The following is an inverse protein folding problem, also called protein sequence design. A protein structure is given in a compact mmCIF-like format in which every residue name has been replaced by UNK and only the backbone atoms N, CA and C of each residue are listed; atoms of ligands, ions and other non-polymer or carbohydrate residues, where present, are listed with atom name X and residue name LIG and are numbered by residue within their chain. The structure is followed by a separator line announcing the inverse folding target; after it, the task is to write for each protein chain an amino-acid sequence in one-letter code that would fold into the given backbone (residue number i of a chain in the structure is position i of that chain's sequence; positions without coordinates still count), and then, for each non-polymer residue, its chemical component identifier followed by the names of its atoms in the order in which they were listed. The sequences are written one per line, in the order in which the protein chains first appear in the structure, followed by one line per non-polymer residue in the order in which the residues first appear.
data_IF_430733502573
#
_entry.id   IF_430733502573
#
_cell.length_a   1.000
_cell.length_b   1.000
_cell.length_c   1.000
_cell.angle_alpha   90.00
_cell.angle_beta   90.00
_cell.angle_gamma   90.00
#
_symmetry.space_group_name_H-M   'P 1'
#
loop_
_entity.id
_entity.type
_entity.pdbx_description
1 polymer ?
#
# COMPACT_ATOMS: atom_id res chain seq x y z
N UNK A 1 -17.06 17.66 -10.47
CA UNK A 1 -17.43 16.21 -9.78
C UNK A 1 -15.64 15.44 -9.89
N UNK A 2 -15.46 15.22 -8.56
CA UNK A 2 -14.40 14.50 -7.78
C UNK A 2 -14.60 12.90 -8.88
N UNK A 3 -13.24 12.94 -9.68
CA UNK A 3 -12.90 11.68 -10.35
C UNK A 3 -12.36 11.01 -9.09
N UNK A 4 -13.37 9.72 -8.71
CA UNK A 4 -12.77 8.45 -8.01
C UNK A 4 -12.33 7.58 -8.88
N UNK A 5 -11.43 7.03 -8.22
CA UNK A 5 -10.74 5.46 -8.52
C UNK A 5 -11.44 4.53 -7.81
N UNK A 6 -11.86 3.80 -8.61
CA UNK A 6 -12.69 2.39 -8.13
C UNK A 6 -11.43 1.81 -8.42
N UNK A 7 -10.97 1.00 -7.21
CA UNK A 7 -10.25 -0.45 -7.61
C UNK A 7 -10.88 -1.98 -6.96
N UNK A 8 -10.73 -2.97 -7.60
CA UNK A 8 -11.42 -4.09 -7.65
C UNK A 8 -10.15 -4.67 -6.09
N UNK A 9 -10.93 -5.22 -5.05
CA UNK A 9 -9.89 -6.21 -3.95
C UNK A 9 -8.58 -6.59 -4.52
N UNK A 10 -8.50 -7.61 -5.60
CA UNK A 10 -7.42 -8.35 -5.94
C UNK A 10 -6.80 -7.28 -6.37
N UNK A 11 -7.32 -5.68 -7.45
CA UNK A 11 -5.79 -4.64 -7.30
C UNK A 11 -5.49 -4.27 -6.54
N UNK A 12 -6.14 -3.85 -5.33
CA UNK A 12 -5.45 -3.65 -3.83
C UNK A 12 -4.22 -4.25 -3.63
N UNK A 13 -4.87 -5.58 -3.51
CA UNK A 13 -3.39 -6.58 -2.82
C UNK A 13 -3.17 -7.14 -3.88
N UNK A 14 -2.79 -7.33 -5.03
CA UNK A 14 -2.01 -7.46 -5.90
C UNK A 14 -1.05 -6.66 -6.95
N UNK A 15 -1.55 -5.18 -7.02
CA UNK A 15 -1.14 -4.27 -7.76
C UNK A 15 -0.37 -3.03 -7.07
N UNK A 16 -1.55 -2.91 -6.09
CA UNK A 16 -1.65 -1.59 -5.18
C UNK A 16 -1.75 -1.19 -3.87
N UNK A 17 -1.05 -1.84 -2.96
CA UNK A 17 -0.91 -2.19 -1.39
C UNK A 17 -0.22 -1.22 -0.95
N UNK A 18 0.21 -0.65 0.41
CA UNK A 18 1.29 -0.27 0.47
C UNK A 18 2.49 0.22 0.37
N UNK A 19 2.97 1.33 -0.32
CA UNK A 19 3.83 1.08 -0.63
C UNK A 19 4.62 1.53 -2.31
N UNK A 20 3.08 1.04 -2.85
CA UNK A 20 3.10 1.30 -4.34
C UNK A 20 2.54 2.47 -4.98
N UNK A 21 3.28 2.37 -5.78
CA UNK A 21 2.36 4.27 -6.74
C UNK A 21 1.23 3.91 -7.58
N UNK A 22 0.14 4.83 -7.57
CA UNK A 22 -0.86 4.92 -8.00
C UNK A 22 -0.86 6.80 -8.71
N UNK A 23 -1.43 6.30 -10.38
CA UNK A 23 -2.05 7.20 -10.66
C UNK A 23 -3.05 7.44 -10.95
N UNK A 24 -3.18 8.70 -10.53
CA UNK A 24 -4.67 9.40 -10.22
C UNK A 24 -4.70 10.73 -11.40
N UNK A 25 -5.98 10.86 -11.15
CA UNK A 25 -6.34 12.54 -12.08
C UNK A 25 -5.36 13.21 -11.81
N UNK A 26 -5.38 13.56 -10.39
CA UNK A 26 -4.78 14.95 -9.57
C UNK A 26 -3.08 14.46 -9.86
N UNK A 27 -2.93 12.91 -10.27
CA UNK A 27 -1.38 13.14 -10.26
C UNK A 27 -0.94 11.92 -9.50
N UNK A 28 0.25 11.22 -9.54
CA UNK A 28 0.31 10.15 -8.45
C UNK A 28 0.43 10.28 -7.58
N UNK A 29 0.29 9.33 -6.12
CA UNK A 29 0.64 9.10 -5.10
C UNK A 29 1.06 7.64 -5.13
N UNK A 30 1.62 7.64 -3.62
CA UNK A 30 2.01 6.31 -2.83
C UNK A 30 0.99 6.30 -1.53
N UNK A 31 0.67 4.80 -1.84
CA UNK A 31 -0.33 3.70 -1.28
C UNK A 31 0.53 3.95 0.15
N UNK A 32 0.03 4.37 1.52
CA UNK A 32 0.83 4.99 2.77
C UNK A 32 0.43 3.27 3.54
N UNK A 33 -0.42 3.01 3.98
CA UNK A 33 -0.69 1.88 5.33
C UNK A 33 -2.29 1.35 5.26
N UNK A 34 -2.36 0.25 5.33
CA UNK A 34 -3.66 -0.61 5.46
C UNK A 34 -4.25 -0.21 6.69
N UNK A 35 -3.43 0.97 7.74
CA UNK A 35 -4.10 1.53 9.29
C UNK A 35 -5.36 1.99 8.40
N UNK A 36 -5.13 3.38 7.96
CA UNK A 36 -5.96 3.90 7.07
C UNK A 36 -7.64 3.10 7.28
N UNK A 37 -7.19 2.29 6.10
CA UNK A 37 -8.84 1.43 6.28
C UNK A 37 -9.42 1.61 7.48
N UNK A 38 -8.99 0.98 8.49
CA UNK A 38 -9.47 0.84 10.01
C UNK A 38 -10.92 2.07 10.49
N UNK A 39 -9.71 3.54 10.31
CA UNK A 39 -10.53 4.26 10.72
C UNK A 39 -11.36 4.89 9.28
N UNK A 40 -11.04 4.69 8.25
CA UNK A 40 -11.92 5.64 6.85
C UNK A 40 -13.55 4.49 7.08
N UNK A 41 -13.16 3.49 7.15
CA UNK A 41 -14.51 2.43 7.12
C UNK A 41 -15.28 2.79 8.73
N UNK A 42 -14.34 3.06 9.97
CA UNK A 42 -15.26 2.97 11.23
C UNK A 42 -16.31 4.36 10.79
N UNK A 43 -15.20 5.70 10.07
CA UNK A 43 -16.02 7.00 9.81
C UNK A 43 -16.81 6.83 9.46
N UNK A 44 -17.37 5.95 8.15
CA UNK A 44 -18.58 5.85 6.75
C UNK A 44 -19.51 5.13 7.96
N UNK A 45 -19.18 4.09 8.80
CA UNK A 45 -20.24 3.27 9.36
C UNK A 45 -20.98 3.47 10.91
N UNK A 46 -20.33 4.92 10.43
CA UNK A 46 -21.51 5.48 11.38
C UNK A 46 -20.60 5.47 12.76
N UNK A 47 -19.24 4.91 13.31
CA UNK A 47 -18.67 4.68 14.31
C UNK A 47 -18.84 2.88 14.73
N UNK A 48 -19.90 2.06 13.96
CA UNK A 48 -19.83 1.00 14.21
C UNK A 48 -18.32 0.15 13.66
N UNK A 49 -17.21 -0.70 14.43
CA UNK A 49 -16.42 -0.91 14.73
C UNK A 49 -16.46 -2.48 13.90
N UNK A 50 -16.59 -2.33 12.63
CA UNK A 50 -17.01 -3.15 10.84
C UNK A 50 -15.97 -3.59 11.02
N UNK A 51 -14.78 -2.86 10.27
CA UNK A 51 -13.51 -3.46 9.93
C UNK A 51 -12.31 -3.47 11.39
N UNK A 52 -11.59 -4.50 11.77
CA UNK A 52 -10.99 -5.52 10.57
C UNK A 52 -12.18 -6.74 11.37
N UNK A 53 -12.69 -6.62 12.23
CA UNK A 53 -13.30 -7.70 12.98
C UNK A 53 -14.47 -8.29 11.81
N UNK A 54 -15.69 -7.57 11.28
CA UNK A 54 -16.74 -8.52 10.51
C UNK A 54 -16.24 -8.92 9.20
N UNK A 55 -15.18 -8.83 8.78
CA UNK A 55 -14.15 -9.08 7.59
C UNK A 55 -12.97 -10.28 8.18
N UNK A 56 -13.15 -10.55 8.99
CA UNK A 56 -12.01 -11.54 9.57
C UNK A 56 -12.66 -12.97 8.68
N UNK A 57 -11.59 -13.71 8.04
CA UNK A 57 -11.42 -15.08 7.46
C UNK A 57 -11.50 -16.11 8.02
N UNK A 58 -12.13 -16.86 9.16
CA UNK A 58 -11.68 -17.69 10.07
C UNK A 58 -12.09 -19.17 9.15
N UNK A 59 -10.83 -19.13 9.06
CA UNK A 59 -10.35 -20.60 8.46
C UNK A 59 -8.90 -21.23 9.31
N UNK A 60 -9.23 -22.09 10.64
CA UNK A 60 -8.34 -22.28 11.30
C UNK A 60 -7.12 -23.24 10.70
N UNK A 61 -6.81 -23.77 9.93
CA UNK A 61 -6.11 -24.43 9.32
C UNK A 61 -4.86 -23.18 8.26
N UNK A 62 -5.46 -22.32 8.26
CA UNK A 62 -4.63 -21.65 7.49
C UNK A 62 -4.25 -20.41 8.81
N UNK A 63 -5.08 -20.13 10.23
CA UNK A 63 -4.57 -19.44 10.43
C UNK A 63 -3.64 -19.97 11.51
N UNK A 64 -3.41 -21.53 11.64
CA UNK A 64 -2.33 -22.16 12.10
C UNK A 64 -1.15 -22.03 11.08
N UNK A 65 -1.19 -21.45 10.08
CA UNK A 65 -0.14 -21.80 9.45
C UNK A 65 0.87 -20.14 9.62
N UNK A 66 -0.10 -19.29 10.25
CA UNK A 66 0.32 -17.80 10.30
C UNK A 66 1.77 -18.15 11.29
N UNK A 67 2.17 -16.97 10.93
CA UNK A 67 3.81 -16.94 11.67
C UNK A 67 3.29 -16.48 13.63
N UNK A 68 3.78 -16.65 14.13
CA UNK A 68 3.37 -16.40 15.71
C UNK A 68 3.56 -15.02 15.58
N UNK A 69 2.46 -14.42 16.33
CA UNK A 69 2.99 -12.82 16.43
C UNK A 69 4.34 -11.75 16.73
N UNK A 70 4.42 -10.78 16.05
CA UNK A 70 5.56 -10.00 16.10
C UNK A 70 5.70 -9.23 17.55
N UNK A 71 7.04 -9.45 18.57
CA UNK A 71 7.41 -9.10 19.33
C UNK A 71 6.26 -9.39 20.58
N UNK A 72 5.49 -10.47 20.84
CA UNK A 72 4.66 -11.31 21.86
C UNK A 72 3.38 -10.75 21.93
N UNK A 73 2.86 -9.94 20.35
CA UNK A 73 1.55 -9.60 19.98
C UNK A 73 0.41 -10.95 20.10
N UNK A 74 -0.72 -11.18 19.91
CA UNK A 74 -1.58 -12.33 19.25
C UNK A 74 -1.34 -12.47 18.03
N UNK A 75 -1.24 -13.85 17.60
CA UNK A 75 -1.28 -14.38 16.34
C UNK A 75 -2.10 -13.14 14.95
N UNK A 76 -1.30 -12.72 14.05
CA UNK A 76 -2.40 -12.27 13.18
C UNK A 76 -3.12 -12.82 12.71
N UNK A 77 -4.43 -12.33 12.20
CA UNK A 77 -5.08 -12.43 11.46
C UNK A 77 -5.72 -12.39 9.69
N UNK A 78 -6.64 -13.63 9.65
CA UNK A 78 -6.93 -13.25 7.65
C UNK A 78 -8.45 -12.39 7.88
N UNK A 79 -7.77 -11.37 7.01
CA UNK A 79 -9.23 -10.36 6.45
C UNK A 79 -9.34 -10.13 5.04
N UNK A 80 -10.48 -10.30 4.95
CA UNK A 80 -10.88 -9.61 3.48
C UNK A 80 -11.15 -7.80 3.26
N UNK A 81 -10.83 -7.34 2.25
CA UNK A 81 -11.30 -6.41 2.06
C UNK A 81 -12.42 -5.78 1.75
N UNK A 82 -13.33 -5.25 2.27
CA UNK A 82 -14.76 -4.80 1.71
C UNK A 82 -14.98 -4.20 0.41
N UNK A 83 -15.88 -4.50 -0.20
CA UNK A 83 -16.31 -3.71 -1.24
C UNK A 83 -16.91 -2.22 -0.65
N UNK A 84 -16.95 -1.56 -1.67
CA UNK A 84 -18.04 -0.35 -1.23
C UNK A 84 -19.72 -0.96 -0.75
N UNK A 85 -20.36 -1.22 -1.74
CA UNK A 85 -21.75 -1.22 -1.31
C UNK A 85 -21.81 -2.48 0.33
N UNK A 86 -20.66 -2.88 0.38
CA UNK A 86 -20.70 -3.84 1.96
C UNK A 86 -20.60 -2.89 3.59
N UNK A 87 -20.04 -2.03 2.81
CA UNK A 87 -19.37 -0.74 4.19
C UNK A 87 -20.43 0.90 4.03
N UNK A 88 -21.92 0.25 3.16
CA UNK A 88 -22.44 1.53 2.60
C UNK A 88 -21.72 2.71 1.95
N UNK A 89 -20.39 2.66 1.35
CA UNK A 89 -20.00 3.82 1.25
C UNK A 89 -20.24 4.00 -0.53
N UNK A 90 -20.77 5.12 -0.30
CA UNK A 90 -20.82 6.12 -1.68
C UNK A 90 -20.16 6.49 -2.49
N UNK A 91 -19.28 6.94 -2.35
CA UNK A 91 -17.92 7.84 -2.68
C UNK A 91 -16.54 7.64 -1.87
N UNK A 92 -16.33 7.94 -0.75
CA UNK A 92 -15.50 7.86 0.01
C UNK A 92 -14.15 7.79 0.11
N UNK A 93 -12.73 8.27 0.44
CA UNK A 93 -11.60 7.83 0.02
C UNK A 93 -11.32 7.11 1.35
N UNK A 94 -11.19 5.68 0.86
CA UNK A 94 -10.72 4.46 1.79
C UNK A 94 -9.25 4.53 2.04
N UNK A 95 -8.87 4.36 1.46
CA UNK A 95 -7.14 4.57 0.86
C UNK A 95 -6.53 6.09 1.59
N UNK A 96 -5.78 5.57 2.74
CA UNK A 96 -4.59 6.42 2.50
C UNK A 96 -3.58 6.73 1.55
N UNK A 97 -3.40 8.14 0.92
CA UNK A 97 -2.35 8.05 0.08
C UNK A 97 -1.50 9.42 0.34
N UNK A 98 -0.43 9.39 -0.54
CA UNK A 98 0.32 10.28 -0.29
C UNK A 98 1.04 11.30 -1.24
N UNK A 99 1.01 12.37 -2.15
CA UNK A 99 1.22 13.13 -3.43
C UNK A 99 2.75 12.45 -3.18
N UNK A 100 3.18 11.58 -4.71
CA UNK A 100 4.83 11.04 -4.73
C UNK A 100 4.85 10.84 -6.32
N UNK A 101 6.05 11.28 -6.62
CA UNK A 101 6.84 12.29 -6.42
C UNK A 101 6.74 13.54 -6.58
N UNK A 102 7.15 14.27 -5.37
CA UNK A 102 7.52 15.49 -5.29
C UNK A 102 7.58 16.39 -6.15
N UNK A 103 8.59 15.88 -7.28
CA UNK A 103 9.03 17.09 -8.61
C UNK A 103 8.22 17.01 -9.60
N UNK A 104 7.94 18.12 -10.23
CA UNK A 104 6.73 18.02 -11.43
C UNK A 104 7.90 18.92 -12.38
N UNK A 105 7.29 18.87 -13.60
CA UNK A 105 7.82 19.18 -15.25
C UNK A 105 6.56 20.08 -15.57
N UNK A 106 6.93 21.35 -15.81
CA UNK A 106 6.23 21.78 -16.56
C UNK A 106 6.18 22.32 -18.05
N UNK A 107 5.51 21.61 -18.61
CA UNK A 107 5.48 21.46 -20.17
C UNK A 107 4.76 22.56 -21.11
N UNK A 108 4.92 23.44 -20.25
CA UNK A 108 3.95 25.29 -21.32
C UNK A 108 4.79 25.06 -22.68
N UNK A 109 4.21 25.22 -23.19
CA UNK A 109 4.46 25.74 -24.90
C UNK A 109 4.87 27.43 -25.27
N UNK A 110 5.32 28.07 -23.92
CA UNK A 110 5.37 29.43 -24.37
C UNK A 110 6.34 29.75 -23.58
N UNK A 111 7.01 28.68 -23.04
CA UNK A 111 8.34 29.06 -22.28
C UNK A 111 9.66 29.66 -23.18
N UNK A 112 10.83 30.46 -22.79
CA UNK A 112 11.18 31.24 -23.67
C UNK A 112 12.40 30.17 -24.75
N UNK A 113 12.51 29.05 -24.20
CA UNK A 113 13.92 28.02 -24.66
C UNK A 113 12.59 26.83 -25.74
N UNK A 114 11.55 26.99 -25.58
CA UNK A 114 10.73 25.58 -25.59
C UNK A 114 11.05 24.55 -25.29
N UNK A 115 11.68 24.54 -24.21
CA UNK A 115 12.32 23.34 -23.50
C UNK A 115 10.86 23.30 -22.11
N UNK A 116 10.97 21.92 -21.37
CA UNK A 116 10.50 21.68 -20.23
C UNK A 116 11.33 22.61 -19.13
N UNK A 117 10.81 22.40 -17.95
CA UNK A 117 11.38 23.11 -16.61
C UNK A 117 10.51 22.01 -15.59
N UNK A 118 11.76 21.79 -14.69
CA UNK A 118 11.77 20.57 -13.78
C UNK A 118 11.48 21.85 -12.31
N UNK A 119 11.43 21.66 -11.50
CA UNK A 119 11.07 22.25 -10.47
C UNK A 119 10.09 21.23 -9.15
N UNK A 120 10.11 21.52 -7.79
CA UNK A 120 9.60 21.17 -6.96
C UNK A 120 7.91 21.47 -6.60
N UNK A 121 7.52 20.34 -6.10
CA UNK A 121 5.92 20.65 -5.66
C UNK A 121 5.94 21.88 -4.63
N UNK A 122 4.45 22.41 -4.81
CA UNK A 122 4.56 23.60 -3.41
C UNK A 122 4.95 25.07 -4.13
N UNK A 123 5.88 24.74 -5.06
CA UNK A 123 6.38 26.43 -5.52
C UNK A 123 5.64 25.99 -7.08
N UNK A 124 5.48 27.39 -7.50
CA UNK A 124 4.84 27.38 -9.44
C UNK A 124 5.96 27.18 -9.75
N UNK A 125 5.88 27.32 -11.27
CA UNK A 125 6.44 26.87 -12.32
C UNK A 125 7.47 28.36 -12.30
N UNK A 126 9.00 28.68 -12.20
CA UNK A 126 9.43 29.92 -11.89
C UNK A 126 9.28 30.49 -13.30
N UNK A 127 9.44 29.83 -14.45
CA UNK A 127 9.78 30.59 -15.36
C UNK A 127 8.14 30.67 -16.20
N UNK A 128 7.05 30.31 -15.82
CA UNK A 128 5.85 30.75 -16.54
C UNK A 128 4.66 30.96 -15.27
N UNK A 129 4.04 31.83 -15.36
CA UNK A 129 2.47 32.41 -14.12
C UNK A 129 1.45 31.13 -14.13
N UNK A 130 1.70 30.26 -15.66
CA UNK A 130 0.19 29.12 -15.43
C UNK A 130 0.64 28.40 -14.64
N UNK A 131 -0.26 27.75 -14.23
CA UNK A 131 -0.25 26.28 -12.93
C UNK A 131 -0.58 25.01 -13.96
N UNK A 132 -1.24 25.31 -15.17
CA UNK A 132 -2.12 24.49 -15.69
C UNK A 132 -1.23 22.74 -16.32
N UNK A 133 0.50 23.50 -16.74
CA UNK A 133 0.96 22.59 -17.96
C UNK A 133 1.85 21.66 -16.82
N UNK A 134 1.67 21.52 -15.44
CA UNK A 134 3.04 21.05 -15.01
C UNK A 134 2.12 19.58 -14.62
N UNK A 135 3.24 18.14 -14.49
CA UNK A 135 3.03 16.84 -14.32
C UNK A 135 4.02 16.61 -13.40
N UNK A 136 3.73 15.34 -12.33
CA UNK A 136 5.07 15.09 -11.73
C UNK A 136 5.78 14.54 -12.64
N UNK A 137 6.95 14.30 -12.28
CA UNK A 137 7.67 13.54 -13.00
C UNK A 137 7.91 12.15 -13.06
N UNK A 138 8.44 11.53 -14.09
CA UNK A 138 8.08 10.12 -14.41
C UNK A 138 9.29 9.17 -13.44
N UNK A 139 10.66 9.61 -12.83
CA UNK A 139 11.46 8.84 -12.22
C UNK A 139 11.38 9.27 -11.18
N UNK A 140 12.04 8.16 -10.33
CA UNK A 140 12.07 7.94 -8.96
C UNK A 140 13.35 7.00 -8.25
N UNK A 141 13.76 7.21 -7.54
CA UNK A 141 15.24 6.63 -7.01
C UNK A 141 14.63 5.40 -6.01
N UNK A 142 14.92 4.91 -6.23
CA UNK A 142 14.86 2.98 -5.15
C UNK A 142 15.68 2.46 -4.66
N UNK A 143 16.22 2.22 -3.57
CA UNK A 143 17.86 0.86 -3.68
C UNK A 143 16.73 -0.51 -3.16
N UNK A 144 18.08 -1.23 -2.89
CA UNK A 144 17.70 -2.88 -2.72
C UNK A 144 16.79 -2.98 -1.10
N UNK A 145 17.10 -2.02 -0.01
CA UNK A 145 16.18 -2.54 0.87
C UNK A 145 15.03 -1.73 0.36
N UNK A 146 14.42 -1.50 -0.17
CA UNK A 146 12.89 -1.33 -0.77
C UNK A 146 12.49 0.07 -0.25
N UNK A 147 13.43 0.78 -0.41
CA UNK A 147 13.20 2.72 -0.06
C UNK A 147 13.51 2.71 -1.27
N UNK A 148 12.06 3.96 -1.13
CA UNK A 148 11.84 5.01 -2.55
C UNK A 148 11.31 6.50 -2.23
N UNK A 149 11.93 7.00 -2.88
CA UNK A 149 12.63 8.53 -3.00
C UNK A 149 12.16 9.33 -4.33
N UNK A 150 12.41 10.61 -3.77
CA UNK A 150 12.64 11.64 -4.79
C UNK A 150 13.88 11.45 -5.62
N UNK A 151 14.67 11.76 -6.89
CA UNK A 151 16.08 12.38 -7.12
C UNK A 151 16.42 13.26 -6.53
N UNK A 152 17.42 13.14 -6.24
CA UNK A 152 18.58 14.25 -5.11
C UNK A 152 19.11 15.07 -6.53
N UNK A 153 18.26 16.04 -7.09
CA UNK A 153 18.96 16.76 -8.13
C UNK A 153 20.16 17.65 -8.16
N UNK A 154 19.86 18.50 -7.11
CA UNK A 154 21.44 19.22 -7.09
C UNK A 154 22.01 18.25 -6.69
N UNK A 155 22.28 17.46 -5.82
CA UNK A 155 23.68 16.55 -5.46
C UNK A 155 24.43 15.87 -6.61
N UNK A 156 23.52 15.36 -7.69
CA UNK A 156 23.07 14.94 -8.64
C UNK A 156 24.09 15.12 -9.74
N UNK A 157 23.22 16.78 -10.11
CA UNK A 157 23.41 17.59 -10.93
C UNK A 157 25.22 17.92 -10.53
N UNK A 158 25.98 18.54 -9.32
CA UNK A 158 26.31 18.88 -8.80
C UNK A 158 28.11 18.29 -8.44
N UNK A 159 27.83 17.07 -8.36
CA UNK A 159 28.46 15.88 -7.72
C UNK A 159 29.13 16.26 -6.64
N UNK A 160 28.08 16.89 -5.39
CA UNK A 160 28.52 18.05 -4.47
C UNK A 160 29.44 19.01 -4.01
N UNK A 161 29.31 19.63 -5.58
CA UNK A 161 30.03 20.66 -5.18
C UNK A 161 28.94 21.82 -4.67
N UNK A 162 28.92 22.61 -3.42
CA UNK A 162 28.20 23.00 -2.86
C UNK A 162 27.53 24.56 -2.93
N UNK A 163 28.23 24.92 -4.42
CA UNK A 163 28.26 26.51 -4.74
C UNK A 163 26.65 26.49 -5.33
N UNK A 164 26.49 25.72 -5.60
CA UNK A 164 24.70 25.97 -6.34
C UNK A 164 23.62 25.26 -5.57
N UNK A 165 23.12 25.95 -5.09
CA UNK A 165 21.61 25.92 -4.17
C UNK A 165 19.98 25.97 -5.55
N UNK A 166 20.53 25.87 -6.91
CA UNK A 166 19.26 26.01 -7.96
C UNK A 166 18.32 24.38 -7.59
N UNK A 167 17.19 24.96 -7.69
CA UNK A 167 15.89 24.04 -7.57
C UNK A 167 15.19 23.56 -8.68
N UNK A 168 15.44 24.49 -9.84
CA UNK A 168 15.40 24.69 -10.91
C UNK A 168 16.20 23.91 -12.41
N UNK A 169 15.40 23.52 -13.23
CA UNK A 169 16.53 22.67 -14.24
C UNK A 169 15.43 22.56 -15.69
N UNK A 170 15.98 23.23 -16.12
CA UNK A 170 15.79 22.83 -17.91
C UNK A 170 16.08 21.67 -18.04
N UNK A 171 14.55 21.21 -19.14
CA UNK A 171 14.68 19.75 -19.12
C UNK A 171 14.51 19.80 -20.83
N UNK A 172 15.40 19.20 -21.56
CA UNK A 172 15.57 19.30 -22.81
C UNK A 172 15.15 17.41 -23.47
N UNK A 173 13.96 17.17 -24.05
CA UNK A 173 13.67 15.70 -24.33
C UNK A 173 13.62 15.47 -25.55
N UNK A 174 14.27 14.85 -25.71
CA UNK A 174 14.39 13.78 -27.54
C UNK A 174 13.70 12.50 -27.69
N UNK A 175 13.86 11.93 -27.12
CA UNK A 175 13.10 10.71 -26.48
C UNK A 175 12.77 10.54 -25.01
N UNK A 176 11.84 9.36 -25.07
CA UNK A 176 11.84 9.12 -23.63
C UNK A 176 12.75 8.00 -22.94
N UNK A 177 13.68 7.45 -23.35
CA UNK A 177 14.91 6.99 -22.77
C UNK A 177 15.68 8.26 -22.08
N UNK A 178 15.99 7.80 -20.85
CA UNK A 178 17.02 8.44 -20.25
C UNK A 178 17.94 8.59 -20.70
N UNK A 179 18.73 8.30 -21.71
CA UNK A 179 19.73 8.73 -22.88
C UNK A 179 19.31 9.76 -23.71
N UNK A 180 17.97 9.97 -23.82
CA UNK A 180 17.54 11.13 -24.62
C UNK A 180 16.49 12.43 -23.76
N UNK A 181 17.36 12.44 -22.19
CA UNK A 181 16.50 13.57 -21.51
C UNK A 181 18.30 14.08 -21.14
N UNK A 182 18.36 15.75 -21.61
CA UNK A 182 19.07 16.12 -20.83
C UNK A 182 18.58 17.05 -20.21
N UNK A 183 19.49 17.28 -18.58
CA UNK A 183 19.39 18.18 -18.02
C UNK A 183 19.99 19.42 -17.75
N UNK A 184 19.73 20.92 -17.54
CA UNK A 184 20.39 22.02 -17.43
C UNK A 184 20.27 22.51 -16.33
N UNK A 185 21.57 22.99 -15.89
CA UNK A 185 21.32 23.97 -13.85
C UNK A 185 20.71 25.14 -14.80
N UNK A 186 19.87 25.91 -14.12
CA UNK A 186 18.90 27.29 -14.64
C UNK A 186 20.11 28.29 -13.89
N UNK A 187 20.85 28.23 -13.01
CA UNK A 187 22.07 28.95 -12.31
C UNK A 187 23.42 28.78 -12.76
N UNK A 188 24.02 27.59 -12.96
CA UNK A 188 25.10 27.13 -13.27
C UNK A 188 25.64 26.67 -14.95
N UNK A 189 24.56 26.44 -15.23
CA UNK A 189 24.53 25.84 -16.90
C UNK A 189 25.62 24.45 -17.14
N UNK A 190 25.48 23.93 -15.86
CA UNK A 190 26.29 22.54 -15.97
C UNK A 190 24.71 21.92 -16.83
N UNK A 191 25.20 20.98 -17.77
CA UNK A 191 24.64 20.12 -18.33
C UNK A 191 24.92 18.47 -18.54
N UNK A 192 23.63 17.74 -18.12
CA UNK A 192 24.15 16.38 -18.50
C UNK A 192 23.21 15.40 -18.34
N UNK A 193 22.78 14.00 -19.09
CA UNK A 193 22.12 13.65 -19.32
C UNK A 193 21.19 13.04 -18.51
N UNK A 194 20.28 12.42 -18.58
CA UNK A 194 19.46 12.14 -17.06
C UNK A 194 20.11 10.14 -16.80
N UNK A 195 20.52 9.84 -17.80
CA UNK A 195 21.64 8.27 -17.69
C UNK A 195 22.52 8.55 -17.07
N UNK A 196 23.65 9.77 -17.23
CA UNK A 196 24.97 9.96 -16.67
C UNK A 196 24.46 10.55 -15.25
N UNK A 197 23.19 11.60 -14.92
CA UNK A 197 23.12 12.04 -13.59
C UNK A 197 23.09 10.74 -12.97
N UNK A 198 22.10 9.62 -13.52
CA UNK A 198 21.52 8.76 -12.81
C UNK A 198 22.60 7.69 -11.86
N UNK A 199 23.62 7.98 -12.84
CA UNK A 199 24.91 7.25 -12.16
C UNK A 199 25.75 7.76 -11.44
N UNK A 200 25.38 8.90 -10.65
CA UNK A 200 25.93 9.80 -9.53
C UNK A 200 24.82 10.26 -8.05
N UNK A 201 23.78 9.42 -8.00
CA UNK A 201 22.48 9.78 -7.39
C UNK A 201 23.42 9.38 -5.50
N UNK A 202 24.56 8.66 -5.84
CA UNK A 202 24.61 8.65 -4.23
C UNK A 202 23.96 7.01 -3.59
N UNK A 203 24.34 7.68 -2.64
CA UNK A 203 24.26 6.54 -1.41
C UNK A 203 22.50 6.69 -0.76
N UNK A 204 21.79 5.83 -0.23
CA UNK A 204 20.20 5.92 -0.33
C UNK A 204 19.74 6.60 1.27
N UNK A 205 18.85 7.54 0.79
CA UNK A 205 18.69 8.16 1.94
C UNK A 205 17.72 7.68 2.92
N UNK A 206 17.19 6.01 3.16
CA UNK A 206 16.52 5.89 3.66
C UNK A 206 15.28 5.87 3.93
N UNK A 207 14.27 6.69 2.53
CA UNK A 207 12.91 7.29 2.92
C UNK A 207 12.39 5.50 2.40
N UNK A 208 10.96 5.94 3.40
CA UNK A 208 9.64 4.87 3.25
C UNK A 208 8.82 5.94 3.06
N UNK A 209 7.84 6.43 2.20
CA UNK A 209 7.14 7.08 1.98
C UNK A 209 5.71 7.02 2.43
N UNK A 210 5.61 5.23 2.18
CA UNK A 210 4.38 4.56 2.84
C UNK A 210 4.20 5.17 4.19
N UNK A 211 4.85 5.20 5.14
CA UNK A 211 5.58 5.57 6.45
C UNK A 211 5.25 6.48 6.86
N UNK A 212 4.98 8.03 6.12
CA UNK A 212 4.85 9.51 6.31
C UNK A 212 3.47 9.51 6.80
N UNK A 213 3.50 10.71 7.57
CA UNK A 213 2.14 11.71 7.89
C UNK A 213 1.63 12.32 6.60
N UNK A 214 0.68 12.60 6.61
CA UNK A 214 0.14 13.37 5.44
C UNK A 214 0.47 14.89 5.92
N UNK A 215 1.31 15.93 5.14
CA UNK A 215 1.62 17.06 5.41
C UNK A 215 3.34 16.86 6.42
N UNK A 216 3.74 15.83 6.49
CA UNK A 216 4.94 15.54 7.30
C UNK A 216 6.44 15.76 6.20
N UNK A 217 7.21 16.52 6.92
CA UNK A 217 8.61 16.31 5.78
C UNK A 217 9.37 14.92 5.92
N UNK A 218 9.82 14.43 4.80
CA UNK A 218 10.34 13.30 4.54
C UNK A 218 11.04 13.09 5.41
N UNK A 219 11.10 12.02 6.02
CA UNK A 219 12.27 11.10 6.65
C UNK A 219 13.18 10.82 5.92
N UNK A 220 14.51 10.83 6.65
CA UNK A 220 15.49 10.21 5.65
C UNK A 220 16.85 10.08 6.71
N UNK A 221 16.32 8.71 7.58
CA UNK A 221 17.38 8.01 8.31
C UNK A 221 18.99 7.91 7.86
N UNK A 222 18.50 7.75 6.45
CA UNK A 222 19.78 7.20 5.67
C UNK A 222 20.12 5.42 5.69
N UNK A 223 20.62 5.38 4.78
CA UNK A 223 20.61 4.00 3.72
C UNK A 223 22.11 3.49 3.76
N UNK A 224 22.63 2.06 4.07
CA UNK A 224 23.96 1.62 3.75
C UNK A 224 23.70 1.13 2.05
N UNK A 225 22.66 1.44 1.28
CA UNK A 225 22.74 0.78 0.08
C UNK A 225 22.91 2.18 -1.41
N UNK A 226 23.25 1.56 -2.13
CA UNK A 226 23.09 2.58 -3.48
C UNK A 226 21.59 2.50 -3.87
N UNK A 227 21.44 3.97 -4.09
CA UNK A 227 20.06 4.39 -4.92
C UNK A 227 20.17 4.30 -6.80
N UNK A 228 19.34 3.96 -7.25
CA UNK A 228 19.12 3.44 -8.35
C UNK A 228 17.64 4.61 -9.35
N UNK A 229 17.97 4.52 -9.99
CA UNK A 229 16.56 5.96 -10.75
C UNK A 229 16.03 4.70 -11.61
N UNK A 230 15.29 4.77 -11.67
CA UNK A 230 13.58 3.94 -12.57
C UNK A 230 12.82 4.90 -12.81
N UNK A 231 12.06 4.59 -13.93
CA UNK A 231 10.41 4.51 -14.00
C UNK A 231 10.03 4.26 -12.96
N UNK A 232 8.69 5.23 -12.59
CA UNK A 232 7.84 5.23 -11.38
C UNK A 232 6.67 4.41 -11.75
N UNK A 233 6.72 3.80 -12.42
CA UNK A 233 5.73 2.96 -12.93
C UNK A 233 6.37 1.64 -13.19
N UNK A 234 7.47 1.14 -12.65
CA UNK A 234 8.29 -0.11 -13.25
C UNK A 234 8.11 -0.75 -11.90
N UNK A 235 7.99 -2.27 -13.04
CA UNK A 235 7.17 -3.50 -11.72
C UNK A 235 8.65 -3.91 -10.56
N UNK A 236 9.70 -3.26 -10.84
CA UNK A 236 10.73 -3.18 -9.82
C UNK A 236 10.28 -2.51 -8.41
N UNK A 237 9.22 -1.59 -8.31
CA UNK A 237 9.02 -1.29 -7.29
C UNK A 237 8.37 -1.69 -6.34
N UNK A 238 7.32 -2.27 -6.97
CA UNK A 238 6.57 -3.07 -6.06
C UNK A 238 6.24 -4.08 -6.27
N UNK A 239 5.83 -5.30 -5.57
CA UNK A 239 5.54 -6.45 -5.65
C UNK A 239 4.58 -6.93 -4.31
N UNK A 240 3.95 -7.68 -4.26
CA UNK A 240 3.02 -8.51 -3.36
C UNK A 240 3.45 -10.08 -3.40
N UNK A 241 4.14 -10.18 -1.73
CA UNK A 241 4.20 -11.62 -1.51
C UNK A 241 2.81 -11.94 -1.22
N UNK A 242 2.73 -13.32 -2.16
CA UNK A 242 1.40 -13.98 -2.66
C UNK A 242 1.92 -15.48 -1.70
N UNK A 243 1.12 -15.78 -1.06
CA UNK A 243 1.46 -17.18 -0.18
C UNK A 243 -0.08 -17.67 -1.05
N UNK A 244 -0.05 -19.07 -1.70
CA UNK A 244 -1.10 -19.60 -2.32
C UNK A 244 -1.20 -21.09 -1.42
N UNK A 245 -2.15 -21.50 -0.55
CA UNK A 245 -2.63 -22.57 0.01
C UNK A 245 -4.22 -23.22 -0.65
N UNK A 246 -3.80 -24.27 -0.76
CA UNK A 246 -4.99 -25.35 -1.16
C UNK A 246 -4.69 -26.40 -0.16
N UNK A 247 -5.68 -26.60 0.59
CA UNK A 247 -6.16 -27.46 1.47
C UNK A 247 -7.19 -28.87 0.88
N UNK A 248 -6.58 -29.87 0.99
CA UNK A 248 -7.80 -31.05 0.65
C UNK A 248 -7.97 -31.73 1.73
N UNK A 249 -8.68 -31.86 2.34
CA UNK A 249 -9.03 -32.81 3.70
C UNK A 249 -9.69 -33.80 3.49
N UNK A 250 -8.13 -34.55 4.08
CA UNK A 250 -7.97 -36.45 4.19
C UNK A 250 -8.88 -37.12 4.81
N UNK A 251 -9.74 -36.85 5.09
CA UNK A 251 -11.40 -37.14 6.33
C UNK A 251 -12.06 -36.16 5.89
N UNK A 252 -13.55 -36.40 6.56
CA UNK A 252 -15.07 -35.58 6.66
C UNK A 252 -14.42 -34.99 8.11
N UNK A 253 -13.64 -33.98 8.28
CA UNK A 253 -13.08 -33.13 9.35
C UNK A 253 -14.35 -31.84 9.76
N UNK A 254 -15.16 -31.66 8.80
CA UNK A 254 -16.50 -31.28 9.18
C UNK A 254 -16.76 -30.92 10.63
N UNK A 255 -16.92 -31.86 10.97
CA UNK A 255 -17.42 -31.89 12.84
C UNK A 255 -16.32 -31.55 13.95
N UNK A 256 -15.07 -31.68 13.48
CA UNK A 256 -14.23 -30.89 14.41
C UNK A 256 -13.72 -29.40 13.86
N UNK A 257 -13.72 -29.11 12.54
CA UNK A 257 -13.53 -27.75 12.31
C UNK A 257 -14.88 -26.61 12.52
N UNK A 258 -16.08 -26.93 12.57
CA UNK A 258 -17.21 -27.10 13.24
C UNK A 258 -17.25 -26.64 15.07
N UNK A 259 -16.73 -27.48 15.53
CA UNK A 259 -16.20 -27.54 17.18
C UNK A 259 -15.15 -26.59 17.15
N UNK A 260 -14.27 -26.66 16.81
CA UNK A 260 -13.57 -25.32 16.75
C UNK A 260 -14.17 -23.82 16.33
N UNK A 261 -14.83 -23.63 15.49
CA UNK A 261 -15.49 -22.42 15.20
C UNK A 261 -16.66 -22.33 16.22
N UNK A 262 -17.28 -22.77 16.54
CA UNK A 262 -18.11 -22.94 18.06
C UNK A 262 -17.54 -22.09 19.15
N UNK A 263 -16.69 -23.42 19.31
CA UNK A 263 -15.99 -22.95 20.59
C UNK A 263 -15.23 -21.91 20.36
N UNK A 264 -14.56 -21.08 19.46
CA UNK A 264 -14.23 -19.37 19.27
C UNK A 264 -15.32 -18.69 19.36
N UNK A 265 -16.61 -19.13 19.00
CA UNK A 265 -18.01 -18.18 18.76
C UNK A 265 -18.05 -18.02 20.45
N UNK A 266 -18.26 -18.88 21.44
CA UNK A 266 -18.62 -18.66 22.54
C UNK A 266 -17.83 -18.38 23.30
N UNK A 267 -16.15 -18.36 22.97
CA UNK A 267 -15.34 -17.84 23.91
C UNK A 267 -15.05 -16.67 23.39
N UNK A 268 -15.78 -15.96 22.66
CA UNK A 268 -15.42 -14.00 21.80
C UNK A 268 -16.85 -13.46 22.77
N UNK A 269 -18.12 -14.41 22.87
CA UNK A 269 -19.26 -13.97 23.55
C UNK A 269 -19.02 -13.57 24.94
N UNK A 270 -18.75 -12.56 25.67
CA UNK A 270 -18.77 -11.93 27.21
C UNK A 270 -19.81 -12.20 28.28
N UNK A 271 -21.22 -13.09 27.61
CA UNK A 271 -21.95 -13.31 28.56
C UNK A 271 -22.78 -14.17 27.45
N UNK A 272 -23.57 -15.27 28.60
CA UNK A 272 -24.20 -16.63 28.06
C UNK A 272 -25.71 -16.18 27.29
N UNK A 273 -26.03 -14.49 27.37
CA UNK A 273 -27.42 -13.91 26.66
C UNK A 273 -27.09 -13.40 25.99
N UNK A 274 -25.71 -12.70 24.98
CA UNK A 274 -24.87 -12.89 23.64
C UNK A 274 -25.18 -14.13 22.53
N UNK A 275 -25.13 -15.37 23.79
CA UNK A 275 -25.05 -16.59 22.54
C UNK A 275 -26.34 -16.95 22.26
N UNK A 276 -27.29 -16.58 23.40
CA UNK A 276 -28.75 -17.31 23.06
C UNK A 276 -29.45 -16.11 22.23
N UNK A 277 -28.94 -14.58 22.15
CA UNK A 277 -30.15 -13.80 21.10
C UNK A 277 -29.70 -13.84 19.99
N UNK A 278 -28.32 -14.75 19.17
CA UNK A 278 -29.05 -14.84 17.63
C UNK A 278 -29.66 -16.29 16.94
N UNK A 279 -29.91 -17.34 17.91
CA UNK A 279 -30.71 -18.23 18.03
C UNK A 279 -32.05 -17.52 17.78
N UNK A 280 -32.67 -17.83 16.60
CA UNK A 280 -34.48 -17.99 16.61
C UNK A 280 -34.58 -19.62 16.52
N UNK A 281 -35.18 -19.80 18.01
CA UNK A 281 -35.49 -20.97 18.26
C UNK A 281 -36.24 -22.06 17.39
N UNK A 282 -36.19 -22.22 16.53
CA UNK A 282 -36.89 -23.02 15.59
C UNK A 282 -37.02 -24.25 16.24
N UNK A 283 -38.79 -24.21 17.35
CA UNK A 283 -38.73 -25.40 17.35
C UNK A 283 -39.76 -26.51 16.93
N UNK A 284 -38.34 -27.27 16.57
CA UNK A 284 -38.77 -28.49 15.46
C UNK A 284 -39.30 -29.45 16.53
N UNK A 285 -40.66 -29.79 16.78
CA UNK A 285 -41.03 -30.97 17.03
C UNK A 285 -40.87 -32.21 16.56
N UNK A 286 -38.92 -32.59 17.14
CA UNK A 286 -38.74 -33.62 16.44
C UNK A 286 -38.21 -34.45 17.58
N UNK A 287 -38.99 -35.57 17.77
CA UNK A 287 -38.72 -36.83 19.05
C UNK A 287 -37.10 -37.12 18.76
N UNK A 288 -36.54 -36.64 19.84
CA UNK A 288 -34.78 -37.77 19.53
C UNK A 288 -35.31 -38.48 20.11
N UNK A 289 -34.33 -40.11 18.93
CA UNK A 289 -34.97 -41.10 19.86
C UNK A 289 -33.18 -41.49 19.80
N UNK A 290 -32.97 -41.63 21.31
CA UNK A 290 -31.00 -42.07 21.54
C UNK A 290 -31.48 -43.75 21.20
N UNK A 291 -30.42 -44.00 20.42
CA UNK A 291 -30.31 -45.17 20.04
C UNK A 291 -29.28 -45.93 21.23
N UNK A 292 -29.66 -47.19 21.71
CA UNK A 292 -29.20 -48.04 22.92
C UNK A 292 -27.94 -48.52 22.16
N UNK A 293 -26.82 -47.98 22.69
CA UNK A 293 -25.92 -49.43 22.65
C UNK A 293 -24.65 -48.72 22.39
N UNK A 294 -23.65 -48.32 23.12
CA UNK A 294 -22.40 -48.23 23.28
C UNK A 294 -21.76 -48.31 24.48
N UNK A 295 -21.29 -49.87 24.84
CA UNK A 295 -20.72 -49.79 26.28
C UNK A 295 -19.21 -49.72 26.24
N UNK A 296 -19.03 -48.82 27.42
CA UNK A 296 -17.12 -48.83 27.40
C UNK A 296 -16.64 -50.31 27.95
N UNK A 297 -15.37 -50.95 27.84
CA UNK A 297 -14.73 -51.68 28.54
C UNK A 297 -14.54 -53.27 27.88
N UNK A 298 -13.85 -53.48 27.37
CA UNK A 298 -12.36 -54.51 27.73
C UNK A 298 -11.93 -54.21 27.39
N UNK A 299 -10.79 -53.79 27.62
CA UNK A 299 -9.25 -54.64 27.74
C UNK A 299 -8.95 -56.01 27.56
N UNK A 300 -8.35 -56.87 26.20
CA UNK A 300 -7.52 -58.17 26.25
C UNK A 300 -6.17 -58.00 26.83
N UNK A 301 -5.61 -58.25 27.89
CA UNK A 301 -4.02 -58.44 27.78
C UNK A 301 -4.29 -60.01 28.13
N UNK A 302 -4.00 -60.50 26.50
CA UNK A 302 -2.73 -61.88 26.43
C UNK A 302 -1.89 -62.21 25.35
#
# INVERSE_FOLDING_TARGET
MTQHIDLRASQLLFNHGPGSILETTRGPVVVTHFGGLDSSIGMLTNGRMVFPREFEIIEPRLSGLLPVGIAGGPPPKLHRVPSNPEIDNQRSWILSTKEFPSWLLCRNPDHPSGNFYLFQAGSRCPICPEDDFHTAIRFVAYCRQGHLDDIRWSGAMHRGQEMCQETTYEWRETTSAMSGIEITCTSCEISMRLDELSRSIGACRGRHPQLEGRGEPPERPGCGEREIVTLRQSSVLWQSDTKRVVTIPNTDSIPILLMECLRREVNSKTSFTEILGDGEMYQSSGRITIPAGFHPDSDRSE
#
